data_IF_693302258875
#
_entry.id   IF_693302258875
#
_cell.length_a   1.000
_cell.length_b   1.000
_cell.length_c   1.000
_cell.angle_alpha   90.00
_cell.angle_beta   90.00
_cell.angle_gamma   90.00
#
_symmetry.space_group_name_H-M   'P 1'
#
loop_
_entity.id
_entity.type
_entity.pdbx_description
1 polymer ?
#
# COMPACT_ATOMS: atom_id res chain seq x y z
N UNK A 1 -60.58 -2.80 3.98
CA UNK A 1 -59.47 -2.94 3.90
C UNK A 1 -58.70 -1.62 4.07
N UNK A 2 -58.78 -0.45 3.19
CA UNK A 2 -58.70 0.99 3.16
C UNK A 2 -58.40 1.55 4.21
N UNK A 3 -59.09 1.30 5.55
CA UNK A 3 -59.30 2.04 6.32
C UNK A 3 -57.55 0.97 7.67
N UNK A 4 -57.21 0.09 7.40
CA UNK A 4 -56.57 -0.92 8.28
C UNK A 4 -55.09 -0.20 7.04
N UNK A 5 -55.11 -0.12 6.46
CA UNK A 5 -53.81 0.19 5.72
C UNK A 5 -53.22 1.65 6.22
N UNK A 6 -54.27 2.31 6.25
CA UNK A 6 -54.20 3.48 6.99
C UNK A 6 -53.52 3.73 7.92
N UNK A 7 -54.34 3.01 9.07
CA UNK A 7 -53.36 3.13 10.12
C UNK A 7 -52.38 2.60 10.84
N UNK A 8 -52.15 1.35 9.08
CA UNK A 8 -50.68 0.58 9.70
C UNK A 8 -49.77 1.63 9.31
N UNK A 9 -49.93 2.49 8.29
CA UNK A 9 -49.09 3.63 7.60
C UNK A 9 -48.30 4.96 8.70
N UNK A 10 -49.66 4.98 9.44
CA UNK A 10 -49.01 6.17 10.61
C UNK A 10 -48.39 5.56 11.89
N UNK A 11 -48.77 4.12 11.68
CA UNK A 11 -48.33 3.97 13.18
C UNK A 11 -46.89 3.47 12.66
N UNK A 12 -46.77 3.14 11.79
CA UNK A 12 -45.22 2.96 11.23
C UNK A 12 -44.56 4.36 11.09
N UNK A 13 -45.34 5.52 10.80
CA UNK A 13 -44.39 6.97 10.25
C UNK A 13 -44.12 7.39 11.73
N UNK A 14 -44.67 6.90 13.06
CA UNK A 14 -44.59 7.81 14.27
C UNK A 14 -43.41 6.49 15.16
N UNK A 15 -43.18 5.75 14.33
CA UNK A 15 -42.63 4.67 15.37
C UNK A 15 -40.90 4.57 14.40
N UNK A 16 -40.98 4.78 13.39
CA UNK A 16 -39.73 4.94 12.65
C UNK A 16 -38.64 5.61 13.24
N UNK A 17 -37.74 5.19 13.76
CA UNK A 17 -36.35 5.53 14.09
C UNK A 17 -35.87 6.87 13.42
N UNK A 18 -35.64 8.34 13.86
CA UNK A 18 -35.20 8.82 12.81
C UNK A 18 -33.43 8.43 12.51
N UNK A 19 -33.47 8.03 10.76
CA UNK A 19 -32.40 7.90 10.50
C UNK A 19 -31.37 9.02 10.54
N UNK A 20 -30.75 9.80 11.24
CA UNK A 20 -29.85 10.36 11.17
C UNK A 20 -28.31 9.69 10.74
N UNK A 21 -28.10 10.72 9.67
CA UNK A 21 -26.61 10.19 9.11
C UNK A 21 -25.63 10.67 9.79
N UNK A 22 -24.59 9.66 9.50
CA UNK A 22 -23.60 10.29 10.13
C UNK A 22 -22.85 11.22 9.84
N UNK A 23 -22.14 12.27 10.45
CA UNK A 23 -21.48 13.43 9.91
C UNK A 23 -20.39 13.00 8.98
N UNK A 24 -19.55 13.81 8.30
CA UNK A 24 -18.61 13.60 7.55
C UNK A 24 -17.59 13.34 8.80
N UNK A 25 -16.43 13.17 8.86
CA UNK A 25 -15.30 12.95 9.66
C UNK A 25 -14.68 14.47 10.05
N UNK A 26 -14.62 14.87 11.05
CA UNK A 26 -13.94 15.88 11.12
C UNK A 26 -12.16 15.75 11.61
N UNK A 27 -11.30 16.70 10.61
CA UNK A 27 -10.09 16.03 10.45
C UNK A 27 -9.70 17.22 11.94
N UNK A 28 -9.17 16.70 13.03
CA UNK A 28 -8.08 17.77 13.54
C UNK A 28 -6.41 17.49 13.31
N UNK A 29 -6.51 18.84 12.93
CA UNK A 29 -4.96 19.22 12.44
C UNK A 29 -3.74 19.39 13.97
N UNK A 30 -4.28 19.03 14.97
CA UNK A 30 -3.26 18.72 16.30
C UNK A 30 -2.98 17.24 16.73
N UNK A 31 -3.70 16.72 16.11
CA UNK A 31 -3.63 15.08 16.31
C UNK A 31 -2.69 13.95 15.62
N UNK A 32 -1.72 14.86 15.01
CA UNK A 32 -0.69 14.11 13.96
C UNK A 32 0.66 13.40 14.94
N UNK A 33 0.35 11.83 13.97
CA UNK A 33 1.43 11.03 15.46
C UNK A 33 2.75 11.49 14.85
N UNK A 34 3.79 10.59 16.15
CA UNK A 34 4.88 10.74 15.97
C UNK A 34 5.29 10.02 14.98
N UNK A 35 6.73 10.22 13.93
CA UNK A 35 7.35 9.26 13.31
C UNK A 35 8.14 8.68 13.48
N UNK A 36 7.52 7.39 13.53
CA UNK A 36 8.32 6.17 14.58
C UNK A 36 7.48 5.04 13.60
N UNK A 37 8.79 3.81 13.27
CA UNK A 37 8.35 3.06 12.45
C UNK A 37 7.78 1.50 13.86
N UNK A 38 7.71 0.90 13.32
CA UNK A 38 7.23 -0.31 13.84
C UNK A 38 6.08 -0.23 14.22
N UNK A 39 5.37 -1.67 14.69
CA UNK A 39 3.55 -2.21 14.88
C UNK A 39 3.15 -1.43 16.27
N UNK A 40 1.92 -1.39 15.85
CA UNK A 40 1.14 -0.83 16.99
C UNK A 40 1.35 -1.88 18.54
N UNK A 41 1.17 -2.98 18.04
CA UNK A 41 1.49 -4.34 19.41
C UNK A 41 2.58 -4.97 18.30
N UNK A 42 3.27 -5.37 19.08
CA UNK A 42 3.74 -7.15 18.71
C UNK A 42 3.36 -8.00 17.87
N UNK A 43 3.91 -8.23 17.02
CA UNK A 43 3.43 -9.32 15.81
C UNK A 43 4.01 -10.21 15.60
N UNK A 44 3.68 -11.36 14.99
CA UNK A 44 4.16 -12.72 14.45
C UNK A 44 3.87 -13.40 13.65
N UNK A 45 5.22 -13.86 12.59
CA UNK A 45 4.66 -14.38 11.51
C UNK A 45 4.48 -15.74 12.49
N UNK A 46 2.69 -16.10 11.50
CA UNK A 46 1.79 -17.45 11.62
C UNK A 46 2.03 -18.16 10.48
N UNK A 47 2.08 -17.90 9.21
CA UNK A 47 2.06 -18.29 8.18
C UNK A 47 3.57 -18.06 7.32
N UNK A 48 3.79 -19.13 5.76
CA UNK A 48 4.71 -19.24 5.24
C UNK A 48 4.62 -17.97 4.12
N UNK A 49 5.62 -17.25 4.02
CA UNK A 49 5.10 -15.91 2.88
C UNK A 49 4.71 -16.62 1.52
N UNK A 50 4.12 -15.96 1.16
CA UNK A 50 3.34 -15.80 -0.37
C UNK A 50 4.03 -15.69 -1.41
N UNK A 51 4.10 -16.39 -2.61
CA UNK A 51 4.94 -16.13 -3.61
C UNK A 51 3.77 -15.95 -5.06
N UNK A 52 4.32 -14.44 -6.23
CA UNK A 52 2.95 -14.80 -6.76
C UNK A 52 3.19 -15.26 -7.83
N UNK A 53 2.17 -16.31 -8.83
CA UNK A 53 2.68 -16.99 -9.85
C UNK A 53 1.44 -17.07 -11.00
N UNK A 54 1.67 -17.46 -11.96
CA UNK A 54 0.86 -17.01 -13.56
C UNK A 54 -0.16 -18.40 -13.72
N UNK A 55 -0.97 -18.31 -13.52
CA UNK A 55 -2.09 -19.01 -14.67
C UNK A 55 -1.22 -19.53 -15.83
N UNK A 56 -1.95 -21.16 -15.94
CA UNK A 56 -1.21 -21.75 -17.29
C UNK A 56 -1.93 -21.16 -18.30
N UNK A 57 -0.82 -21.11 -19.33
CA UNK A 57 -1.14 -20.87 -20.71
C UNK A 57 -0.97 -19.45 -20.77
N UNK A 58 -0.30 -18.97 -20.12
CA UNK A 58 -0.19 -17.27 -19.61
C UNK A 58 0.58 -16.68 -20.51
N UNK A 59 0.04 -15.67 -21.72
CA UNK A 59 1.71 -15.36 -22.54
C UNK A 59 1.62 -13.88 -21.83
N UNK A 60 2.99 -13.29 -21.61
CA UNK A 60 3.19 -12.26 -21.63
C UNK A 60 3.80 -11.27 -22.59
N UNK A 61 3.89 -11.81 -24.01
CA UNK A 61 4.31 -10.54 -24.82
C UNK A 61 3.91 -9.51 -25.66
N UNK A 62 2.40 -9.60 -25.20
CA UNK A 62 1.81 -8.72 -25.24
C UNK A 62 1.36 -7.57 -24.19
N UNK A 63 1.00 -6.46 -24.20
CA UNK A 63 1.16 -5.65 -23.19
C UNK A 63 -0.55 -6.22 -22.19
N UNK A 64 -0.09 -5.62 -20.77
CA UNK A 64 -1.55 -6.45 -20.31
C UNK A 64 -2.86 -5.30 -20.70
N UNK A 65 -4.16 -5.81 -20.90
CA UNK A 65 -5.14 -5.10 -21.44
C UNK A 65 -5.40 -3.69 -20.76
N UNK A 66 -4.66 -3.83 -19.05
CA UNK A 66 -5.27 -2.57 -18.44
C UNK A 66 -4.21 -1.78 -19.45
N UNK A 67 -2.86 -1.68 -20.10
CA UNK A 67 -2.11 -0.78 -20.13
C UNK A 67 -2.44 -0.09 -21.89
N UNK A 68 -3.29 -0.91 -22.49
CA UNK A 68 -3.90 -1.04 -23.59
C UNK A 68 -4.98 0.26 -23.43
N UNK A 69 -6.02 0.03 -22.58
CA UNK A 69 -7.50 0.84 -21.72
C UNK A 69 -6.36 2.01 -21.70
N UNK A 70 -5.48 2.04 -20.82
CA UNK A 70 -5.37 3.33 -20.63
C UNK A 70 -4.08 4.38 -21.24
N UNK A 71 -4.08 3.55 -22.58
CA UNK A 71 -3.02 4.28 -23.65
C UNK A 71 -1.57 4.35 -22.79
N UNK A 72 -1.34 3.83 -21.85
CA UNK A 72 0.12 3.66 -21.15
C UNK A 72 0.82 3.83 -22.09
N UNK A 73 1.60 3.64 -23.03
CA UNK A 73 2.80 3.56 -24.23
C UNK A 73 2.24 5.09 -25.09
N UNK A 74 0.91 5.80 -25.05
CA UNK A 74 0.79 7.20 -25.41
C UNK A 74 1.44 7.93 -24.41
N UNK A 75 0.65 7.97 -23.17
CA UNK A 75 1.14 8.54 -21.79
C UNK A 75 2.75 8.78 -21.54
N UNK A 76 3.29 7.89 -22.30
CA UNK A 76 4.62 7.99 -22.02
C UNK A 76 5.20 8.74 -22.86
N UNK A 77 5.06 9.30 -24.29
CA UNK A 77 5.40 10.19 -24.78
C UNK A 77 5.20 11.51 -24.16
N UNK A 78 4.88 11.74 -23.26
CA UNK A 78 4.51 13.16 -22.45
C UNK A 78 4.98 13.06 -21.34
N UNK A 79 4.93 12.18 -20.26
CA UNK A 79 5.54 11.68 -19.07
C UNK A 79 5.58 10.17 -18.85
N UNK A 80 6.79 10.25 -18.15
CA UNK A 80 7.28 8.61 -17.28
C UNK A 80 7.92 8.74 -16.12
N UNK A 81 6.96 9.92 -15.55
CA UNK A 81 7.35 9.80 -13.66
C UNK A 81 8.77 10.02 -13.42
N UNK A 82 9.67 10.53 -14.47
CA UNK A 82 11.05 10.71 -14.21
C UNK A 82 11.18 12.15 -12.99
N UNK A 83 11.68 11.95 -12.15
CA UNK A 83 11.92 12.74 -10.85
C UNK A 83 11.08 12.96 -9.21
N UNK A 84 10.23 11.79 -9.95
CA UNK A 84 9.19 11.61 -8.93
C UNK A 84 9.51 10.59 -8.17
N UNK A 85 9.29 10.88 -6.84
CA UNK A 85 9.26 9.70 -5.72
C UNK A 85 7.75 9.37 -5.31
N UNK A 86 7.39 7.81 -5.29
CA UNK A 86 6.34 7.32 -4.93
C UNK A 86 6.37 6.97 -3.86
N UNK A 87 5.75 6.89 -2.62
CA UNK A 87 5.35 5.96 -1.44
C UNK A 87 4.49 4.64 -1.51
N UNK A 88 5.16 3.53 -1.54
CA UNK A 88 4.01 2.46 -1.29
C UNK A 88 3.82 1.74 -0.13
N UNK A 89 2.35 2.72 0.40
CA UNK A 89 2.15 1.83 1.73
C UNK A 89 1.41 0.33 1.40
N UNK A 90 1.86 -0.79 1.84
CA UNK A 90 1.62 -2.20 1.10
C UNK A 90 2.37 -3.18 2.35
N UNK A 91 2.50 -4.31 1.58
CA UNK A 91 2.99 -5.56 2.79
C UNK A 91 4.11 -5.84 2.50
N UNK A 92 5.24 -4.72 2.05
CA UNK A 92 6.30 -4.74 1.63
C UNK A 92 6.76 -5.11 -0.35
N UNK A 93 7.79 -4.89 -0.40
CA UNK A 93 8.36 -5.23 -1.70
C UNK A 93 9.82 -5.85 -1.86
N UNK A 94 9.38 -6.69 -2.55
CA UNK A 94 10.93 -7.95 -3.05
C UNK A 94 11.44 -6.77 -4.09
N UNK A 95 12.56 -6.14 -3.60
CA UNK A 95 13.32 -5.02 -5.08
C UNK A 95 13.86 -5.90 -5.85
N UNK A 96 13.79 -5.55 -7.07
CA UNK A 96 14.48 -6.47 -8.17
C UNK A 96 15.09 -5.29 -9.42
N UNK A 97 15.82 -5.27 -10.08
CA UNK A 97 16.10 -4.63 -11.17
C UNK A 97 14.81 -3.86 -11.95
N UNK A 98 13.42 -4.51 -12.30
CA UNK A 98 12.17 -4.01 -12.91
C UNK A 98 11.99 -3.37 -12.17
N UNK A 99 11.79 -3.60 -10.01
CA UNK A 99 11.15 -2.79 -9.54
C UNK A 99 12.09 -2.13 -8.38
N UNK A 100 12.82 -1.10 -8.88
CA UNK A 100 14.09 -0.62 -7.94
C UNK A 100 13.42 0.38 -6.46
N UNK A 101 12.75 -0.76 -5.39
CA UNK A 101 12.57 -0.39 -4.23
C UNK A 101 13.94 0.07 -3.66
N UNK A 102 13.06 1.08 -2.67
CA UNK A 102 14.15 1.97 -1.75
C UNK A 102 13.27 1.68 -0.87
N UNK A 103 14.11 1.54 1.02
CA UNK A 103 13.48 1.16 2.26
C UNK A 103 13.00 2.49 2.21
N UNK A 104 11.94 2.13 3.11
CA UNK A 104 10.38 3.23 3.65
C UNK A 104 9.88 2.91 5.03
N UNK A 105 10.56 1.57 5.74
CA UNK A 105 9.85 1.61 6.92
C UNK A 105 9.15 0.08 7.08
N UNK A 106 8.72 -0.70 8.67
CA UNK A 106 7.90 -1.48 8.28
C UNK A 106 7.26 -0.99 9.52
N UNK A 107 5.78 -1.35 9.61
CA UNK A 107 4.66 -1.43 10.25
C UNK A 107 4.05 -2.50 10.70
N UNK A 108 4.59 -3.51 10.40
CA UNK A 108 4.57 -5.02 10.56
C UNK A 108 5.50 -5.87 11.15
N UNK A 109 7.06 -5.57 11.19
CA UNK A 109 8.27 -6.02 11.63
C UNK A 109 8.81 -5.14 12.43
N UNK A 110 9.16 -5.13 13.53
CA UNK A 110 9.72 -4.13 14.28
C UNK A 110 11.34 -3.56 13.85
N UNK A 111 12.09 -4.91 13.16
CA UNK A 111 13.28 -4.86 12.05
C UNK A 111 13.24 -4.89 10.93
N UNK A 112 11.83 -4.63 10.24
CA UNK A 112 12.18 -4.62 9.39
C UNK A 112 12.21 -2.97 8.83
N UNK A 113 12.34 -3.29 7.12
CA UNK A 113 12.44 -2.28 6.52
C UNK A 113 11.82 -1.85 5.03
N UNK A 114 10.99 -2.45 5.08
CA UNK A 114 9.88 -2.49 4.03
C UNK A 114 10.15 -3.05 2.91
N UNK A 115 10.96 -3.90 2.57
CA UNK A 115 11.65 -4.41 1.75
C UNK A 115 11.55 -6.05 1.54
N UNK A 116 10.34 -6.34 2.42
CA UNK A 116 10.06 -7.95 2.16
C UNK A 116 8.62 -8.00 2.33
N UNK A 117 8.48 -8.68 1.16
CA UNK A 117 6.57 -8.70 0.69
C UNK A 117 6.62 -10.36 1.04
N UNK A 118 6.20 -11.00 2.12
CA UNK A 118 5.34 -11.60 2.42
C UNK A 118 4.01 -12.37 1.92
N UNK A 119 3.40 -11.65 1.58
CA UNK A 119 1.95 -11.61 1.35
C UNK A 119 1.70 -11.77 -0.78
N UNK A 120 2.83 -11.22 -1.56
CA UNK A 120 2.64 -11.22 -2.95
C UNK A 120 1.95 -9.94 -3.54
N UNK A 121 1.87 -8.96 -2.73
CA UNK A 121 0.96 -8.01 -2.92
C UNK A 121 1.54 -6.40 -3.01
N UNK A 122 2.34 -6.18 -2.31
CA UNK A 122 3.14 -4.87 -2.53
C UNK A 122 4.47 -4.78 -3.65
N UNK A 123 4.74 -5.89 -4.11
CA UNK A 123 5.80 -6.21 -5.24
C UNK A 123 4.85 -6.01 -6.65
N UNK A 124 3.74 -6.66 -6.22
CA UNK A 124 2.96 -6.65 -7.89
C UNK A 124 2.24 -5.02 -7.58
N UNK A 125 2.11 -4.43 -6.76
CA UNK A 125 1.55 -2.93 -6.54
C UNK A 125 2.58 -2.04 -7.16
N UNK A 126 3.78 -2.30 -6.67
CA UNK A 126 4.72 -1.12 -7.20
C UNK A 126 5.37 -1.22 -8.58
N UNK A 127 5.13 -2.60 -9.05
CA UNK A 127 5.35 -3.00 -10.34
C UNK A 127 4.24 -2.12 -11.51
N UNK A 128 3.00 -2.54 -10.77
CA UNK A 128 2.08 -1.74 -11.73
C UNK A 128 2.37 -0.11 -11.86
N UNK A 129 2.89 0.15 -10.88
CA UNK A 129 2.87 2.22 -10.65
C UNK A 129 4.07 1.99 -11.26
N UNK A 130 5.56 1.00 -10.94
CA UNK A 130 6.99 1.75 -11.78
C UNK A 130 7.43 0.53 -12.13
N UNK A 131 7.09 -0.55 -12.52
CA UNK A 131 7.63 -1.61 -13.16
C UNK A 131 8.57 -1.35 -14.19
N UNK A 132 9.83 -1.17 -14.45
CA UNK A 132 10.47 -0.87 -15.84
C UNK A 132 10.17 -2.35 -16.63
N UNK A 133 10.37 -1.44 -17.73
CA UNK A 133 10.10 -2.54 -19.32
C UNK A 133 11.39 -3.15 -19.45
N UNK A 134 10.74 -4.67 -20.10
CA UNK A 134 11.84 -5.38 -20.49
C UNK A 134 11.74 -5.72 -21.66
N UNK A 135 12.78 -6.42 -22.71
CA UNK A 135 12.99 -7.04 -24.09
C UNK A 135 11.79 -8.09 -24.26
N UNK A 136 11.40 -9.04 -23.45
CA UNK A 136 11.73 -10.10 -23.01
C UNK A 136 9.64 -10.32 -23.05
N UNK A 137 8.93 -9.33 -22.67
CA UNK A 137 7.83 -9.12 -22.15
C UNK A 137 6.84 -7.84 -22.16
N UNK A 138 5.57 -7.46 -23.04
CA UNK A 138 4.74 -6.44 -23.30
C UNK A 138 4.62 -5.64 -21.74
N UNK A 139 5.08 -6.21 -20.58
CA UNK A 139 4.66 -5.18 -19.72
C UNK A 139 5.51 -4.25 -18.88
N UNK A 140 4.75 -2.65 -18.64
CA UNK A 140 5.20 -1.55 -18.10
C UNK A 140 4.45 -1.57 -17.39
N UNK A 141 5.01 -0.40 -16.01
CA UNK A 141 4.79 0.18 -15.07
C UNK A 141 4.29 1.17 -15.70
N UNK A 142 2.57 2.44 -15.21
CA UNK A 142 2.52 3.45 -15.29
C UNK A 142 3.62 4.54 -15.58
N UNK A 143 4.66 4.84 -15.02
CA UNK A 143 5.69 5.75 -14.32
C UNK A 143 7.47 4.78 -14.79
N UNK A 144 7.69 4.47 -15.47
CA UNK A 144 8.82 3.33 -15.42
C UNK A 144 10.20 4.14 -15.43
N UNK A 145 9.87 5.40 -15.73
CA UNK A 145 11.34 6.15 -15.50
C UNK A 145 12.00 6.23 -14.69
N UNK A 146 13.36 6.42 -14.02
CA UNK A 146 14.48 6.04 -12.87
C UNK A 146 13.22 7.68 -11.98
N UNK A 147 12.58 7.08 -11.43
CA UNK A 147 11.71 7.81 -9.96
C UNK A 147 12.43 7.15 -8.92
N UNK A 148 12.58 6.96 -7.71
CA UNK A 148 12.81 6.64 -6.15
C UNK A 148 11.40 5.83 -5.56
N UNK A 149 11.47 4.73 -5.71
CA UNK A 149 10.37 4.40 -4.65
C UNK A 149 10.51 4.09 -3.46
N UNK A 150 10.07 4.66 -2.05
CA UNK A 150 9.68 3.95 -1.02
C UNK A 150 8.94 3.59 -0.59
N UNK A 151 9.38 2.18 0.02
CA UNK A 151 8.36 1.47 0.10
C UNK A 151 7.89 0.81 1.46
N UNK A 152 6.83 1.40 2.40
CA UNK A 152 6.67 1.29 3.90
C UNK A 152 5.64 -0.15 3.85
N UNK A 153 6.07 -0.62 4.75
CA UNK A 153 5.47 -1.96 4.98
C UNK A 153 4.00 -1.85 5.90
N UNK A 154 2.96 -2.09 5.51
CA UNK A 154 1.58 -1.95 6.48
C UNK A 154 0.76 -3.09 6.71
N UNK A 155 0.12 -3.63 8.27
CA UNK A 155 -0.37 -4.60 8.56
C UNK A 155 -1.79 -4.38 7.61
N UNK A 156 -2.02 -5.56 6.86
CA UNK A 156 -2.91 -5.51 6.63
C UNK A 156 -4.35 -5.94 7.26
N UNK A 157 -5.31 -5.09 7.37
CA UNK A 157 -6.93 -5.52 8.53
C UNK A 157 -7.09 -6.95 7.57
N UNK A 158 -7.14 -8.17 8.61
CA UNK A 158 -7.74 -9.09 8.21
C UNK A 158 -8.69 -9.50 8.62
N UNK A 159 -9.36 -9.73 7.86
CA UNK A 159 -11.39 -9.70 8.41
C UNK A 159 -11.45 -11.28 9.09
N UNK A 160 -9.80 -11.77 9.44
CA UNK A 160 -10.51 -12.77 10.22
C UNK A 160 -10.27 -12.49 11.72
N UNK A 161 -11.47 -11.95 12.67
CA UNK A 161 -11.73 -11.48 13.44
C UNK A 161 -10.55 -13.04 14.85
N UNK A 162 -9.81 -11.98 14.82
CA UNK A 162 -9.18 -13.10 16.54
C UNK A 162 -9.93 -13.36 17.42
N UNK A 163 -10.18 -14.23 17.78
CA UNK A 163 -10.21 -15.06 19.07
C UNK A 163 -9.31 -14.42 19.94
N UNK A 164 -9.78 -13.86 21.42
CA UNK A 164 -9.48 -12.93 22.16
C UNK A 164 -7.84 -13.63 23.06
N UNK A 165 -7.15 -12.62 23.44
CA UNK A 165 -6.03 -12.98 24.15
C UNK A 165 -5.87 -13.56 25.24
N UNK A 166 -4.79 -14.28 25.41
CA UNK A 166 -4.13 -14.67 26.63
C UNK A 166 -2.98 -13.60 27.02
N UNK A 167 -3.32 -13.46 28.51
CA UNK A 167 -2.32 -12.76 29.74
C UNK A 167 -0.62 -12.88 29.30
N UNK A 168 -0.35 -11.64 29.19
CA UNK A 168 1.41 -11.15 29.53
C UNK A 168 2.28 -11.77 30.57
N UNK A 169 3.41 -11.48 29.93
CA UNK A 169 5.11 -11.49 31.25
C UNK A 169 5.37 -10.01 30.27
N UNK A 170 6.24 -9.57 31.39
CA UNK A 170 7.08 -8.00 31.06
C UNK A 170 8.22 -8.27 30.94
N UNK A 171 8.70 -7.93 30.07
CA UNK A 171 10.34 -7.87 29.71
C UNK A 171 10.66 -6.11 29.85
N UNK A 172 11.87 -6.02 30.53
CA UNK A 172 12.84 -4.73 31.10
C UNK A 172 12.73 -3.64 29.96
N UNK A 173 12.96 -2.72 29.99
CA UNK A 173 13.50 -1.96 28.80
C UNK A 173 14.99 -1.84 28.32
N UNK A 174 14.90 -1.78 27.27
CA UNK A 174 16.40 -2.00 26.79
C UNK A 174 16.83 -0.55 25.77
N UNK A 175 18.13 -0.03 26.19
CA UNK A 175 18.08 1.72 25.60
C UNK A 175 17.59 2.01 24.24
N UNK A 176 17.73 3.19 24.23
CA UNK A 176 17.38 3.75 23.07
C UNK A 176 18.17 3.96 21.81
N UNK A 177 18.55 3.11 20.76
CA UNK A 177 19.78 3.01 19.93
C UNK A 177 19.41 4.85 18.88
N UNK A 178 20.43 4.93 18.81
CA UNK A 178 20.68 6.39 17.77
C UNK A 178 19.25 6.62 16.61
N UNK A 179 19.00 7.33 16.41
CA UNK A 179 18.22 8.29 15.39
C UNK A 179 18.83 8.12 14.39
N UNK A 180 18.08 6.89 13.52
CA UNK A 180 18.69 6.96 12.01
C UNK A 180 17.69 8.25 11.18
N UNK A 181 18.65 9.35 11.33
CA UNK A 181 18.36 10.86 10.34
C UNK A 181 18.59 10.28 8.74
N UNK A 182 17.69 10.71 8.44
CA UNK A 182 17.58 10.15 6.45
C UNK A 182 18.14 10.62 6.04
N UNK A 183 19.15 9.95 5.20
CA UNK A 183 20.02 10.51 4.34
C UNK A 183 19.41 10.31 2.14
N UNK A 184 18.70 11.82 2.42
CA UNK A 184 18.20 11.99 0.83
C UNK A 184 19.34 11.85 -0.69
N UNK A 185 20.39 11.24 -0.28
CA UNK A 185 21.30 11.57 -0.65
C UNK A 185 21.47 10.32 -2.75
N UNK A 186 20.82 9.46 -2.32
CA UNK A 186 20.85 8.59 -3.39
C UNK A 186 19.93 8.89 -4.53
N UNK A 187 18.89 9.65 -4.67
CA UNK A 187 18.35 9.89 -5.55
C UNK A 187 18.39 11.31 -6.49
N UNK A 188 19.27 11.96 -6.15
CA UNK A 188 20.08 13.12 -6.98
C UNK A 188 21.10 12.78 -7.72
N UNK A 189 21.29 11.86 -8.69
CA UNK A 189 22.53 12.86 -9.87
C UNK A 189 22.33 14.04 -10.12
N UNK A 190 22.78 14.88 -10.51
CA UNK A 190 22.64 16.30 -11.18
C UNK A 190 22.85 15.98 -12.35
N UNK A 191 22.20 15.86 -13.45
CA UNK A 191 22.07 16.41 -14.84
C UNK A 191 22.29 17.23 -15.15
N UNK A 192 23.44 17.35 -15.52
CA UNK A 192 24.17 18.38 -16.01
C UNK A 192 24.35 18.38 -17.92
N UNK A 193 22.65 19.79 -18.00
CA UNK A 193 22.87 20.00 -19.63
C UNK A 193 23.67 20.68 -20.13
N UNK A 194 24.77 20.52 -20.93
CA UNK A 194 25.29 21.60 -21.45
C UNK A 194 24.26 22.33 -22.31
N UNK A 195 24.70 23.47 -22.10
CA UNK A 195 23.98 24.91 -22.43
C UNK A 195 25.33 25.07 -23.52
#
# INVERSE_FOLDING_TARGET
>A
MHRILLTAVVLALLNAPPALAINPPSIDPGAVPPDVTGPDQPTEQRVLCSSPTTLPDSSFHDPPWSNAYLGVSEAHRFATGAGVTVAVIDTGVDASPRVPAEPGGDFVDQAGDGLSDCDAHGTLTASIIAGRPAPTDGFVGVAPMPGCFRCARRRRPSNRLAANPIPTIPTPPRRPGPSAAWPARSCMRPIWVPV
#
